data_IF_729500205693
#
_entry.id   IF_729500205693
#
_cell.length_a   1.000
_cell.length_b   1.000
_cell.length_c   1.000
_cell.angle_alpha   90.00
_cell.angle_beta   90.00
_cell.angle_gamma   90.00
#
_symmetry.space_group_name_H-M   'P 1'
#
loop_
_entity.id
_entity.type
_entity.pdbx_description
1 polymer ?
#
# COMPACT_ATOMS: atom_id res chain seq x y z
N UNK A 1 4.76 -12.58 -14.33
CA UNK A 1 3.16 -12.67 -14.24
C UNK A 1 3.48 -11.65 -12.63
N UNK A 2 2.40 -11.12 -13.00
CA UNK A 2 2.32 -9.64 -12.01
C UNK A 2 0.75 -10.60 -11.50
N UNK A 3 0.72 -10.41 -9.97
CA UNK A 3 -0.04 -10.66 -9.03
C UNK A 3 -0.72 -9.43 -8.14
N UNK A 4 -2.46 -9.66 -8.59
CA UNK A 4 -3.29 -8.43 -7.90
C UNK A 4 -3.88 -8.90 -7.04
N UNK A 5 -3.63 -7.89 -6.21
CA UNK A 5 -3.89 -8.07 -4.82
C UNK A 5 -5.47 -7.40 -4.49
N UNK A 6 -6.28 -8.14 -4.45
CA UNK A 6 -8.05 -7.62 -3.87
C UNK A 6 -8.00 -6.78 -2.45
N UNK A 7 -7.60 -5.89 -1.57
CA UNK A 7 -8.07 -5.46 -0.21
C UNK A 7 -9.36 -5.49 -0.32
N UNK A 8 -9.38 -6.49 1.06
CA UNK A 8 -11.59 -6.53 1.64
C UNK A 8 -11.59 -5.35 1.51
N UNK A 9 -13.38 -5.79 1.02
CA UNK A 9 -14.55 -5.01 0.69
C UNK A 9 -14.46 -3.46 1.96
N UNK A 10 -14.22 -3.39 3.40
CA UNK A 10 -14.50 -2.83 4.02
C UNK A 10 -13.28 -1.69 3.65
N UNK A 11 -12.45 -1.64 3.39
CA UNK A 11 -10.81 -0.48 2.91
C UNK A 11 -11.39 -0.01 1.65
N UNK A 12 -12.32 -0.62 0.82
CA UNK A 12 -12.99 -0.13 -0.84
C UNK A 12 -13.84 0.70 0.06
N UNK A 13 -15.19 1.25 0.66
CA UNK A 13 -15.61 2.12 1.24
C UNK A 13 -15.00 3.78 1.07
N UNK A 14 -13.35 3.70 1.51
CA UNK A 14 -12.98 4.77 1.66
C UNK A 14 -12.33 5.55 0.01
N UNK A 15 -13.31 5.99 -0.56
CA UNK A 15 -13.53 6.52 -1.88
C UNK A 15 -12.26 6.03 -2.79
N UNK A 16 -12.41 5.11 -3.81
CA UNK A 16 -11.60 4.55 -4.57
C UNK A 16 -10.67 3.78 -4.18
N UNK A 17 -11.21 2.65 -3.62
CA UNK A 17 -10.79 1.52 -3.59
C UNK A 17 -9.48 1.00 -4.19
N UNK A 18 -7.98 1.28 -2.60
CA UNK A 18 -6.72 1.04 -3.31
C UNK A 18 -6.79 -0.56 -3.71
N UNK A 19 -6.44 -0.54 -4.89
CA UNK A 19 -6.21 -1.44 -5.73
C UNK A 19 -4.45 -1.56 -6.03
N UNK A 20 -3.84 -2.73 -5.43
CA UNK A 20 -2.66 -2.33 -5.43
C UNK A 20 -1.88 -4.06 -6.72
N UNK A 21 -1.58 -3.89 -7.52
CA UNK A 21 -0.58 -4.68 -7.84
C UNK A 21 0.74 -4.85 -7.64
N UNK A 22 1.20 -6.00 -7.11
CA UNK A 22 2.24 -6.20 -5.86
C UNK A 22 2.74 -7.94 -6.58
N UNK A 23 4.24 -7.46 -6.87
CA UNK A 23 5.05 -8.65 -7.24
C UNK A 23 5.81 -8.78 -5.67
N UNK A 24 5.61 -10.12 -5.05
CA UNK A 24 5.70 -10.65 -3.96
C UNK A 24 7.09 -11.67 -4.18
N UNK A 25 8.50 -11.11 -3.62
CA UNK A 25 9.21 -12.28 -3.89
C UNK A 25 9.65 -13.33 -3.05
N UNK A 26 9.51 -14.58 -3.15
CA UNK A 26 9.75 -15.52 -2.84
C UNK A 26 10.53 -15.41 -1.20
N UNK A 27 10.01 -15.72 -0.34
CA UNK A 27 10.86 -16.20 0.91
C UNK A 27 11.72 -14.95 1.44
N UNK A 28 10.60 -13.74 1.39
CA UNK A 28 11.56 -12.48 1.83
C UNK A 28 9.98 -11.78 2.61
N UNK A 29 10.23 -11.51 3.62
CA UNK A 29 9.48 -10.05 4.51
C UNK A 29 9.73 -8.81 3.66
N UNK A 30 8.33 -8.11 3.41
CA UNK A 30 8.76 -7.24 2.15
C UNK A 30 8.07 -6.00 2.59
N UNK A 31 8.19 -4.64 3.33
CA UNK A 31 7.68 -4.04 3.98
C UNK A 31 7.64 -2.33 2.45
N UNK A 32 6.41 -2.33 2.92
CA UNK A 32 6.38 -0.88 1.84
C UNK A 32 5.64 -0.10 2.48
N UNK A 33 6.07 1.16 2.48
CA UNK A 33 5.60 2.46 2.87
C UNK A 33 4.69 3.46 1.67
N UNK A 34 3.60 4.47 1.64
CA UNK A 34 3.23 5.26 0.44
C UNK A 34 2.55 6.21 1.47
N UNK A 35 3.19 7.26 0.66
CA UNK A 35 2.90 8.87 0.90
C UNK A 35 1.58 9.10 0.00
N UNK A 36 0.26 9.45 1.32
CA UNK A 36 -1.20 10.33 0.66
C UNK A 36 -0.62 11.80 1.02
N UNK A 37 -0.80 12.67 0.33
CA UNK A 37 -0.84 14.10 0.65
C UNK A 37 -2.39 14.42 0.77
N UNK A 38 -2.60 14.54 2.24
CA UNK A 38 -4.19 15.03 2.13
C UNK A 38 -4.38 16.50 1.96
N UNK A 39 -5.26 16.99 1.40
CA UNK A 39 -5.20 18.71 1.55
C UNK A 39 -6.52 18.64 1.91
N UNK A 40 -6.66 19.72 2.69
CA UNK A 40 -7.92 20.62 3.49
C UNK A 40 -7.96 22.03 3.01
N UNK A 41 -8.66 22.90 2.22
CA UNK A 41 -9.21 24.22 2.22
C UNK A 41 -10.08 24.47 2.83
N UNK A 42 -10.63 25.38 4.13
CA UNK A 42 -11.29 25.95 5.09
C UNK A 42 -11.15 27.14 5.71
N UNK A 43 -12.02 27.87 5.37
CA UNK A 43 -12.66 29.38 5.99
C UNK A 43 -12.66 29.38 7.40
N UNK A 44 -11.91 30.12 8.06
CA UNK A 44 -12.43 29.97 9.61
C UNK A 44 -13.03 31.25 9.67
N UNK A 45 -13.83 31.87 10.84
CA UNK A 45 -14.19 33.33 10.75
C UNK A 45 -13.31 33.37 12.23
N UNK A 46 -12.76 34.16 12.48
CA UNK A 46 -11.94 34.18 13.70
C UNK A 46 -12.90 35.63 14.40
N UNK A 47 -13.32 35.65 15.97
CA UNK A 47 -13.79 36.43 16.55
C UNK A 47 -12.84 37.71 16.87
N UNK A 48 -13.05 39.09 17.08
CA UNK A 48 -12.67 39.92 17.71
C UNK A 48 -11.78 39.74 19.38
N UNK A 49 -10.82 39.96 19.22
CA UNK A 49 -9.98 39.57 21.18
C UNK A 49 -10.29 37.92 21.32
N UNK A 50 -10.59 36.79 19.78
CA UNK A 50 -10.68 35.34 20.00
C UNK A 50 -8.86 35.20 19.47
N UNK A 51 -8.39 34.01 19.91
CA UNK A 51 -7.77 33.46 18.89
C UNK A 51 -8.42 32.46 18.49
N UNK A 52 -8.30 31.00 17.89
CA UNK A 52 -8.49 30.33 17.31
C UNK A 52 -7.28 29.20 16.37
N UNK A 53 -6.97 28.07 17.03
CA UNK A 53 -6.41 26.99 17.47
C UNK A 53 -7.09 25.74 16.45
N UNK A 54 -6.60 25.53 14.99
CA UNK A 54 -7.09 24.93 14.35
C UNK A 54 -6.37 23.16 14.29
N UNK A 55 -6.71 22.47 14.83
CA UNK A 55 -5.62 21.16 14.74
C UNK A 55 -6.07 19.79 13.89
N UNK A 56 -5.35 19.53 12.78
CA UNK A 56 -5.56 18.52 11.86
C UNK A 56 -5.26 17.06 12.75
N UNK A 57 -6.55 16.56 12.94
CA UNK A 57 -6.58 15.34 13.63
C UNK A 57 -6.80 14.16 12.30
N UNK A 58 -6.09 13.15 11.89
CA UNK A 58 -6.19 11.61 10.81
C UNK A 58 -6.17 10.73 11.72
N UNK A 59 -7.78 10.24 11.60
CA UNK A 59 -7.69 8.61 12.52
C UNK A 59 -7.33 7.77 11.66
N UNK A 60 -6.48 6.69 12.14
CA UNK A 60 -5.55 5.43 11.12
C UNK A 60 -6.52 3.88 11.63
N UNK A 61 -6.91 3.42 10.77
CA UNK A 61 -7.10 1.90 11.46
C UNK A 61 -5.51 0.64 11.22
N UNK A 62 -5.98 0.05 11.50
CA UNK A 62 -4.83 -1.22 11.12
C UNK A 62 -5.67 -2.28 11.61
N UNK A 63 -5.01 -3.13 10.23
CA UNK A 63 -5.30 -4.16 9.11
C UNK A 63 -4.64 -5.32 9.48
N UNK A 64 -5.11 -6.52 10.28
CA UNK A 64 -4.13 -7.62 10.04
C UNK A 64 -4.69 -8.77 9.43
N UNK A 65 -4.07 -9.64 8.66
CA UNK A 65 -4.16 -10.61 7.87
C UNK A 65 -3.95 -11.89 7.42
N UNK A 66 -4.25 -13.35 6.81
CA UNK A 66 -3.68 -13.86 6.17
C UNK A 66 -4.70 -13.80 4.86
N UNK A 67 -3.42 -14.47 4.39
CA UNK A 67 -3.89 -14.91 2.79
C UNK A 67 -2.67 -15.95 2.13
N UNK A 68 -3.51 -16.77 1.21
CA UNK A 68 -2.78 -17.30 0.31
C UNK A 68 -3.17 -17.34 -1.32
N UNK A 69 -1.92 -17.63 -1.74
CA UNK A 69 -1.68 -17.26 -3.25
C UNK A 69 -1.32 -18.75 -3.85
N UNK A 70 -2.58 -18.59 -4.83
CA UNK A 70 -2.46 -20.21 -5.38
C UNK A 70 -2.06 -19.78 -6.74
N UNK A 71 -0.45 -20.42 -6.67
CA UNK A 71 0.31 -20.66 -8.21
C UNK A 71 -0.06 -21.92 -9.09
N UNK A 72 -0.31 -21.43 -10.36
CA UNK A 72 -0.84 -22.38 -11.37
C UNK A 72 -0.16 -22.27 -12.56
N UNK A 73 0.50 -23.65 -13.20
CA UNK A 73 1.81 -23.33 -14.33
C UNK A 73 1.42 -24.82 -14.71
N UNK A 74 1.63 -24.81 -16.01
CA UNK A 74 1.87 -25.73 -17.45
C UNK A 74 2.48 -25.40 -18.26
N UNK A 75 3.18 -25.91 -19.44
CA UNK A 75 3.56 -25.66 -20.00
C UNK A 75 5.14 -26.56 -20.31
N UNK A 76 5.81 -26.26 -21.96
CA UNK A 76 7.02 -26.59 -22.16
C UNK A 76 8.39 -26.27 -21.85
N UNK A 77 9.18 -26.44 -20.97
CA UNK A 77 10.38 -26.12 -20.72
C UNK A 77 11.35 -26.71 -21.59
N UNK A 78 12.42 -26.11 -22.31
CA UNK A 78 13.33 -25.84 -23.00
C UNK A 78 14.77 -25.90 -22.51
N UNK A 79 15.56 -27.25 -22.15
CA UNK A 79 16.74 -26.82 -21.74
C UNK A 79 18.07 -27.14 -22.86
N UNK A 80 18.85 -26.44 -22.90
CA UNK A 80 20.20 -26.20 -23.99
C UNK A 80 21.16 -26.65 -23.37
N UNK A 81 22.50 -27.37 -24.10
CA UNK A 81 23.26 -27.57 -23.38
C UNK A 81 24.30 -26.94 -24.73
N UNK A 82 25.46 -26.12 -24.20
CA UNK A 82 26.26 -25.63 -25.43
C UNK A 82 27.51 -25.70 -24.69
N UNK A 83 28.87 -25.85 -25.36
CA UNK A 83 30.27 -25.58 -25.19
C UNK A 83 30.63 -24.64 -24.16
N UNK A 84 31.43 -24.83 -22.93
CA UNK A 84 31.66 -24.06 -22.30
C UNK A 84 33.03 -22.54 -23.18
N UNK A 85 33.51 -23.32 -24.22
CA UNK A 85 34.11 -22.27 -25.29
C UNK A 85 34.06 -21.91 -25.94
N UNK A 86 32.32 -22.05 -26.65
CA UNK A 86 31.89 -21.08 -27.33
C UNK A 86 30.20 -21.02 -27.23
N UNK A 87 29.78 -20.25 -26.24
CA UNK A 87 28.16 -20.42 -25.64
C UNK A 87 27.01 -20.14 -26.45
N UNK A 88 27.33 -19.69 -27.76
CA UNK A 88 26.85 -20.02 -29.21
C UNK A 88 26.88 -20.73 -29.89
N UNK A 89 27.18 -21.99 -29.15
CA UNK A 89 26.87 -23.16 -30.12
C UNK A 89 26.41 -24.53 -29.29
N UNK A 90 25.42 -24.67 -30.11
CA UNK A 90 24.34 -25.71 -29.07
C UNK A 90 24.35 -26.76 -29.22
N UNK A 91 25.04 -27.37 -28.46
CA UNK A 91 25.39 -29.03 -28.61
C UNK A 91 24.09 -30.15 -28.24
N UNK A 92 22.75 -29.44 -27.82
CA UNK A 92 22.00 -30.15 -27.85
C UNK A 92 20.31 -29.36 -26.76
N UNK A 93 19.52 -29.62 -27.46
CA UNK A 93 18.39 -28.90 -27.04
C UNK A 93 17.39 -30.16 -26.49
N UNK A 94 17.04 -30.20 -25.08
CA UNK A 94 16.24 -31.16 -24.74
C UNK A 94 14.91 -30.56 -24.10
N UNK A 95 13.63 -31.15 -24.84
CA UNK A 95 12.43 -30.16 -24.44
C UNK A 95 11.38 -31.04 -23.67
N UNK A 96 10.85 -30.78 -22.08
CA UNK A 96 9.79 -30.96 -21.56
C UNK A 96 8.75 -30.52 -21.11
N UNK A 97 7.65 -31.44 -21.36
CA UNK A 97 6.50 -30.96 -20.31
C UNK A 97 6.80 -30.75 -18.06
N UNK A 98 6.59 -29.50 -17.95
CA UNK A 98 6.37 -29.24 -17.25
C UNK A 98 6.07 -29.71 -15.81
N UNK A 99 4.87 -30.17 -16.08
CA UNK A 99 4.37 -31.37 -15.47
C UNK A 99 4.52 -32.51 -15.17
N UNK A 100 4.84 -32.97 -16.36
CA UNK A 100 5.64 -34.46 -15.82
C UNK A 100 6.84 -34.39 -15.48
N UNK A 101 7.90 -33.29 -15.49
CA UNK A 101 9.17 -33.19 -14.62
C UNK A 101 8.95 -32.98 -13.55
N UNK A 102 7.91 -32.08 -13.17
CA UNK A 102 7.87 -32.17 -11.50
C UNK A 102 6.86 -33.19 -10.53
N UNK A 103 6.08 -33.75 -11.61
CA UNK A 103 5.23 -34.96 -10.97
C UNK A 103 6.14 -36.21 -10.72
N UNK A 104 7.30 -36.15 -11.53
CA UNK A 104 8.24 -37.23 -11.69
C UNK A 104 9.21 -36.89 -10.29
N UNK A 105 9.64 -36.09 -10.28
CA UNK A 105 10.61 -35.34 -8.68
C UNK A 105 9.68 -35.60 -7.80
N UNK A 106 8.64 -35.43 -7.52
CA UNK A 106 7.63 -35.64 -6.07
C UNK A 106 7.59 -36.88 -6.07
N UNK A 107 7.41 -37.63 -6.92
CA UNK A 107 7.63 -39.35 -6.36
C UNK A 107 8.75 -39.57 -6.11
N UNK A 108 10.08 -39.25 -6.37
CA UNK A 108 11.06 -39.53 -6.06
C UNK A 108 11.90 -38.65 -4.31
N UNK A 109 10.93 -37.18 -4.23
CA UNK A 109 11.86 -36.63 -3.31
C UNK A 109 10.02 -35.74 -2.51
N UNK A 110 9.72 -36.19 -1.14
CA UNK A 110 9.28 -36.06 -0.22
C UNK A 110 9.29 -34.40 0.45
N UNK A 111 10.12 -33.29 -0.02
CA UNK A 111 10.16 -32.27 0.02
C UNK A 111 9.50 -31.15 -0.87
N UNK A 112 8.64 -32.24 -1.97
CA UNK A 112 8.32 -31.51 -3.24
C UNK A 112 6.54 -31.31 -2.75
N UNK A 113 6.13 -32.16 -1.61
CA UNK A 113 4.73 -32.12 -1.43
C UNK A 113 3.97 -31.26 -1.32
N UNK A 114 4.14 -29.88 -0.83
CA UNK A 114 3.80 -28.36 -1.30
C UNK A 114 3.15 -27.96 -3.22
N UNK A 115 3.41 -29.13 -3.85
CA UNK A 115 3.14 -29.34 -5.19
C UNK A 115 1.97 -30.37 -5.29
N UNK A 116 0.51 -29.56 -6.07
CA UNK A 116 0.00 -30.79 -6.50
C UNK A 116 -0.99 -30.78 -7.79
N UNK A 117 -0.62 -31.88 -8.15
CA UNK A 117 -0.79 -31.87 -9.89
C UNK A 117 -2.55 -31.71 -9.50
N UNK A 118 -3.08 -30.81 -10.64
CA UNK A 118 -4.31 -30.31 -10.61
C UNK A 118 -5.00 -31.19 -12.22
N UNK A 119 -5.52 -32.33 -12.17
CA UNK A 119 -6.34 -32.86 -13.15
C UNK A 119 -7.06 -32.52 -13.82
N UNK A 120 -7.24 -32.63 -15.19
CA UNK A 120 -8.19 -31.65 -15.91
C UNK A 120 -8.00 -32.19 -17.28
N UNK A 121 -8.91 -31.02 -17.98
CA UNK A 121 -8.45 -31.37 -19.74
C UNK A 121 -7.10 -30.87 -19.97
N UNK A 122 -6.12 -29.79 -19.59
CA UNK A 122 -5.13 -29.49 -19.45
C UNK A 122 -4.36 -29.64 -18.17
N UNK A 123 -3.30 -30.92 -17.97
CA UNK A 123 -2.66 -30.94 -16.47
C UNK A 123 -1.90 -29.35 -16.42
N UNK A 124 -2.00 -29.39 -14.48
CA UNK A 124 -1.31 -28.25 -14.38
C UNK A 124 -0.47 -28.71 -12.93
N UNK A 125 0.44 -28.30 -12.31
CA UNK A 125 0.63 -27.89 -11.26
C UNK A 125 0.33 -27.02 -10.18
N UNK A 126 0.27 -27.01 -9.13
CA UNK A 126 -0.40 -26.11 -8.47
C UNK A 126 0.26 -26.34 -7.31
N UNK A 127 0.72 -24.98 -6.54
CA UNK A 127 1.51 -25.10 -5.24
C UNK A 127 0.64 -23.63 -4.61
N UNK A 128 0.70 -23.62 -3.33
CA UNK A 128 -0.12 -22.57 -2.36
C UNK A 128 1.24 -22.14 -1.42
N UNK A 129 1.34 -20.91 -1.45
CA UNK A 129 1.90 -19.84 -0.36
C UNK A 129 0.81 -19.11 0.64
N UNK A 130 1.12 -19.93 1.80
CA UNK A 130 0.75 -18.95 2.78
C UNK A 130 1.79 -17.89 3.46
N UNK A 131 0.79 -16.54 3.63
CA UNK A 131 1.36 -15.16 4.25
C UNK A 131 0.78 -14.58 4.76
N UNK A 132 0.94 -13.51 5.71
CA UNK A 132 0.73 -12.72 6.48
C UNK A 132 0.91 -11.35 5.95
N UNK A 133 -0.51 -10.21 6.16
CA UNK A 133 -0.27 -8.37 5.79
C UNK A 133 -0.50 -7.60 6.86
N UNK A 134 0.26 -7.10 7.05
CA UNK A 134 -0.14 -5.81 7.97
C UNK A 134 -0.17 -4.87 7.09
N UNK A 135 -1.29 -3.84 7.57
CA UNK A 135 -1.06 -2.74 6.90
C UNK A 135 -1.65 -1.66 8.16
N UNK A 136 -1.27 -0.27 7.87
CA UNK A 136 -1.79 1.24 8.58
C UNK A 136 -2.23 2.01 7.88
N UNK A 137 -3.41 2.27 7.86
CA UNK A 137 -3.37 3.40 6.85
C UNK A 137 -5.04 4.49 7.97
N UNK A 138 -4.34 5.57 6.89
CA UNK A 138 -5.66 6.83 7.25
C UNK A 138 -6.94 6.33 7.12
N UNK A 139 -8.07 6.68 7.75
CA UNK A 139 -9.70 6.44 7.16
C UNK A 139 -10.22 8.13 7.27
N UNK A 140 -9.97 8.59 8.19
CA UNK A 140 -10.53 10.18 8.21
C UNK A 140 -9.67 11.05 8.75
N UNK A 141 -10.29 12.24 8.11
CA UNK A 141 -9.39 13.59 8.50
C UNK A 141 -10.69 14.62 9.09
N UNK A 142 -10.42 15.16 10.18
CA UNK A 142 -10.56 15.94 11.08
C UNK A 142 -9.90 17.25 11.70
N UNK A 143 -11.17 18.78 11.30
CA UNK A 143 -10.44 19.67 11.56
C UNK A 143 -11.26 19.69 13.13
N UNK A 144 -10.49 20.05 14.60
CA UNK A 144 -10.86 20.81 15.09
C UNK A 144 -10.44 21.98 15.51
N UNK A 145 -11.65 22.39 16.04
CA UNK A 145 -11.11 24.56 16.12
C UNK A 145 -11.38 24.66 17.28
N UNK A 146 -10.30 25.14 18.21
CA UNK A 146 -10.38 25.38 19.54
C UNK A 146 -10.25 27.00 19.91
N UNK A 147 -11.25 27.65 20.50
CA UNK A 147 -11.52 28.75 20.77
C UNK A 147 -10.76 29.23 21.82
N UNK A 148 -9.88 30.38 22.36
CA UNK A 148 -9.60 30.65 23.33
C UNK A 148 -9.88 32.45 23.44
N UNK A 149 -9.86 33.21 24.46
CA UNK A 149 -10.42 34.27 24.54
C UNK A 149 -8.78 35.01 25.04
N UNK A 150 -8.76 36.11 24.16
CA UNK A 150 -7.46 36.80 24.14
C UNK A 150 -7.64 38.00 25.46
N UNK A 151 -6.78 38.09 26.62
CA UNK A 151 -6.76 39.24 27.37
C UNK A 151 -6.79 40.60 26.79
N UNK A 152 -7.63 41.51 26.94
CA UNK A 152 -7.52 42.98 26.28
C UNK A 152 -6.18 43.61 26.64
N UNK A 153 -5.18 43.93 25.45
CA UNK A 153 -4.19 44.60 25.59
C UNK A 153 -4.70 45.80 26.73
N UNK A 154 -3.46 45.89 27.56
CA UNK A 154 -3.75 46.89 28.56
C UNK A 154 -2.98 48.22 28.42
N UNK A 155 -3.79 48.93 27.05
CA UNK A 155 -3.03 50.23 27.24
C UNK A 155 -3.49 51.14 28.07
N UNK A 156 -2.63 51.18 29.00
CA UNK A 156 -2.81 52.57 29.60
C UNK A 156 -2.55 53.37 28.47
N UNK A 157 -3.27 54.53 27.90
CA UNK A 157 -2.64 55.61 26.71
C UNK A 157 -2.19 56.12 28.01
N UNK A 158 -0.98 56.84 27.89
CA UNK A 158 -0.47 57.88 28.83
C UNK A 158 -1.44 59.54 28.21
N UNK A 159 -2.11 60.07 28.84
CA UNK A 159 -3.14 60.82 28.91
C UNK A 159 -2.65 62.12 27.11
N UNK A 160 -3.39 62.01 26.33
CA UNK A 160 -3.11 62.30 24.92
C UNK A 160 -3.87 63.89 25.57
N UNK A 161 -3.05 64.97 25.61
CA UNK A 161 -4.05 66.31 25.15
C UNK A 161 -4.89 66.32 24.42
N UNK A 162 -6.23 66.74 24.60
CA UNK A 162 -7.02 66.72 23.64
C UNK A 162 -6.24 67.69 22.54
N UNK A 163 -6.83 67.28 20.92
CA UNK A 163 -6.29 67.99 20.02
C UNK A 163 -7.33 69.14 19.65
N UNK A 164 -7.64 70.01 19.60
CA UNK A 164 -9.13 71.32 19.06
C UNK A 164 -9.62 70.73 17.90
N UNK A 165 -10.90 70.64 17.63
CA UNK A 165 -11.29 69.71 16.64
C UNK A 165 -11.68 71.41 15.61
N UNK A 166 -10.77 71.56 14.51
CA UNK A 166 -11.27 72.34 13.84
C UNK A 166 -10.38 72.07 12.27
N UNK A 167 -11.46 71.31 11.91
CA UNK A 167 -11.09 71.75 9.84
C UNK A 167 -12.68 71.52 9.52
N UNK A 168 -12.91 73.19 8.84
CA UNK A 168 -14.06 73.49 8.28
C UNK A 168 -14.22 73.13 7.01
N UNK A 169 -15.15 73.08 6.64
CA UNK A 169 -15.46 72.61 5.11
C UNK A 169 -14.15 72.38 3.84
#
# INVERSE_FOLDING_TARGET
STIVFHLPKQIIQLNNGIQHEQSIPFGKDTTKEYEKFWNVNSQIRVPSLTRIIAELNIDEEEFHSHFSLSIQFSGRITATISARQSPNTYLKIIHGDIVQIICHAMKNNSRLNMFKLIQGNSPSICFIIYGKCLFRYGVKQNIVLNQELLEKPSVSYPNMPSAPLEFSY
#
